data_IF_042644086803
#
_entry.id   IF_042644086803
#
_cell.length_a   1.000
_cell.length_b   1.000
_cell.length_c   1.000
_cell.angle_alpha   90.00
_cell.angle_beta   90.00
_cell.angle_gamma   90.00
#
_symmetry.space_group_name_H-M   'P 1'
#
loop_
_entity.id
_entity.type
_entity.pdbx_description
1 polymer ?
#
# COMPACT_ATOMS: atom_id res chain seq x y z
N UNK A 1 22.07 8.68 8.91
CA UNK A 1 21.77 8.25 9.71
C UNK A 1 20.23 8.00 9.36
N UNK A 2 19.64 6.92 8.87
CA UNK A 2 18.39 6.64 8.28
C UNK A 2 17.37 5.85 9.73
N UNK A 3 16.43 5.82 10.04
CA UNK A 3 15.94 5.14 11.58
C UNK A 3 15.15 4.22 10.66
N UNK A 4 15.55 2.78 11.19
CA UNK A 4 14.96 1.66 10.69
C UNK A 4 13.36 1.17 11.21
N UNK A 5 12.12 1.72 11.14
CA UNK A 5 11.04 1.48 11.19
C UNK A 5 10.11 0.07 11.04
N UNK A 6 10.01 -0.69 12.21
CA UNK A 6 9.27 -1.96 11.09
C UNK A 6 7.76 -1.94 10.97
N UNK A 7 7.32 -2.51 10.53
CA UNK A 7 5.85 -2.29 9.98
C UNK A 7 5.07 -2.52 10.72
N UNK A 8 4.96 -3.50 12.08
CA UNK A 8 4.36 -3.60 13.45
C UNK A 8 4.59 -2.44 14.05
N UNK A 9 5.38 -1.27 14.13
CA UNK A 9 5.51 0.15 14.48
C UNK A 9 4.73 0.54 13.35
N UNK A 10 4.78 1.09 12.60
CA UNK A 10 3.68 1.77 11.32
C UNK A 10 2.32 1.30 11.72
N UNK A 11 1.90 0.25 11.53
CA UNK A 11 0.12 -0.24 12.19
C UNK A 11 0.42 0.55 12.59
N UNK A 12 0.39 0.49 14.17
CA UNK A 12 -0.02 1.38 15.32
C UNK A 12 -0.22 2.79 15.25
N UNK A 13 0.74 3.66 14.42
CA UNK A 13 0.45 5.05 13.86
C UNK A 13 -0.30 5.19 12.62
N UNK A 14 -1.85 4.73 12.86
CA UNK A 14 -3.24 4.59 11.66
C UNK A 14 -4.22 5.53 12.38
N UNK A 15 -3.74 6.59 13.23
CA UNK A 15 -5.10 7.79 13.82
C UNK A 15 -4.09 9.25 12.91
N UNK A 16 -5.48 9.38 12.95
CA UNK A 16 -5.55 10.96 12.41
C UNK A 16 -5.20 12.58 12.77
N UNK A 17 -4.09 11.97 14.14
CA UNK A 17 -2.98 12.43 14.91
C UNK A 17 -1.66 11.79 15.08
N UNK A 18 -1.84 10.61 14.35
CA UNK A 18 -0.49 9.68 14.43
C UNK A 18 -0.16 8.93 12.82
N UNK A 19 -0.21 9.50 11.78
CA UNK A 19 -0.83 8.85 10.45
C UNK A 19 0.76 8.25 9.58
N UNK A 20 1.14 7.38 9.35
CA UNK A 20 2.42 7.14 8.83
C UNK A 20 1.99 5.95 7.56
N UNK A 21 2.65 6.12 6.44
CA UNK A 21 2.82 5.57 5.07
C UNK A 21 3.42 5.01 4.75
N UNK A 22 4.21 3.68 4.62
CA UNK A 22 5.05 3.28 3.74
C UNK A 22 5.04 3.33 1.91
N UNK A 23 5.95 4.44 1.04
CA UNK A 23 6.00 4.36 0.29
C UNK A 23 7.22 3.94 -0.48
N UNK A 24 7.59 3.01 -1.08
CA UNK A 24 8.95 2.50 -1.93
C UNK A 24 9.71 1.92 -0.50
N UNK A 25 9.37 1.37 0.32
CA UNK A 25 9.81 0.86 1.51
C UNK A 25 10.64 1.78 2.47
N UNK A 26 10.21 3.22 2.38
CA UNK A 26 10.14 4.22 3.11
C UNK A 26 9.25 4.95 3.75
N UNK A 27 9.24 5.25 5.20
CA UNK A 27 8.27 5.29 6.17
C UNK A 27 8.27 7.31 6.04
N UNK A 28 7.24 7.31 5.68
CA UNK A 28 6.36 9.03 6.09
C UNK A 28 5.54 9.34 7.19
N UNK A 29 5.73 10.39 7.75
CA UNK A 29 4.33 10.78 8.82
C UNK A 29 3.89 12.06 8.22
N UNK A 30 2.99 11.63 7.32
CA UNK A 30 1.76 12.42 7.03
C UNK A 30 0.94 13.54 7.99
N UNK A 31 0.67 13.16 9.29
CA UNK A 31 0.28 13.24 10.30
C UNK A 31 -0.33 15.08 10.08
N UNK A 32 0.80 16.03 9.68
CA UNK A 32 0.57 17.20 9.78
C UNK A 32 0.10 17.62 7.99
N UNK A 33 -0.03 16.91 7.56
CA UNK A 33 -0.22 17.24 6.16
C UNK A 33 -1.96 16.16 5.71
N UNK A 34 -2.94 15.41 6.53
CA UNK A 34 -3.61 15.06 6.79
C UNK A 34 -4.88 16.34 5.84
N UNK A 35 -4.97 17.60 6.69
CA UNK A 35 -6.16 18.08 6.37
C UNK A 35 -5.09 19.24 5.02
N UNK A 36 -3.86 19.17 4.46
CA UNK A 36 -3.57 19.86 3.80
C UNK A 36 -3.47 19.10 2.08
N UNK A 37 -4.00 17.58 2.15
CA UNK A 37 -3.79 17.16 1.09
C UNK A 37 -4.71 17.20 0.60
N UNK A 38 -4.83 17.42 -0.92
CA UNK A 38 -6.17 18.17 -1.37
C UNK A 38 -6.92 16.47 -2.04
N UNK A 39 -6.48 15.64 -1.76
CA UNK A 39 -7.34 14.42 -1.79
C UNK A 39 -7.98 13.60 -0.68
N UNK A 40 -8.09 14.61 0.43
CA UNK A 40 -8.38 14.30 1.19
C UNK A 40 -7.97 13.69 2.53
N UNK A 41 -8.51 13.51 3.59
CA UNK A 41 -8.03 12.70 4.63
C UNK A 41 -8.48 11.53 4.68
N UNK A 42 -9.74 11.09 4.26
CA UNK A 42 -10.10 9.28 3.96
C UNK A 42 -8.66 8.64 3.24
N UNK A 43 -8.60 9.12 1.93
CA UNK A 43 -7.15 8.94 1.42
C UNK A 43 -6.04 8.20 1.74
N UNK A 44 -5.49 8.90 2.85
CA UNK A 44 -4.86 8.63 3.56
C UNK A 44 -4.99 7.74 4.94
N UNK A 45 -5.75 8.04 5.36
CA UNK A 45 -6.36 7.24 6.75
C UNK A 45 -6.65 5.74 6.15
N UNK A 46 -7.38 5.21 4.68
CA UNK A 46 -6.86 4.24 4.37
C UNK A 46 -5.91 3.78 3.92
N UNK A 47 -4.60 4.05 3.58
CA UNK A 47 -3.13 3.51 3.34
C UNK A 47 -2.58 3.69 4.57
N UNK A 48 -2.98 4.51 5.98
CA UNK A 48 -2.49 4.54 7.34
C UNK A 48 -2.10 3.27 8.02
N UNK A 49 -0.97 3.10 8.55
CA UNK A 49 -0.21 1.68 8.74
C UNK A 49 0.38 1.22 7.71
N UNK A 50 0.07 1.33 6.82
CA UNK A 50 0.35 0.27 5.51
C UNK A 50 0.91 0.64 4.40
N UNK A 51 1.72 0.03 3.34
CA UNK A 51 2.33 0.61 2.24
C UNK A 51 1.16 1.20 1.33
N UNK A 52 1.36 2.01 1.23
CA UNK A 52 0.31 3.20 -0.05
C UNK A 52 0.99 3.19 -1.31
N UNK A 53 1.87 2.98 -1.26
CA UNK A 53 2.48 2.65 -2.56
C UNK A 53 1.86 2.33 -3.98
N UNK A 54 1.07 1.54 -4.17
CA UNK A 54 0.18 1.45 -5.14
C UNK A 54 -1.13 2.38 -5.38
N UNK A 55 -1.68 3.24 -4.25
CA UNK A 55 -2.58 3.86 -3.55
C UNK A 55 -2.07 5.26 -4.55
N UNK A 56 -0.60 5.64 -4.15
CA UNK A 56 -0.24 7.04 -4.45
C UNK A 56 0.58 6.79 -5.95
N UNK A 57 0.92 5.82 -6.59
CA UNK A 57 1.00 5.59 -7.74
C UNK A 57 -0.24 5.55 -8.92
N UNK A 58 -1.16 5.11 -8.86
CA UNK A 58 -2.66 4.95 -8.90
C UNK A 58 -3.29 6.48 -9.13
N UNK A 59 -3.46 6.86 -8.19
CA UNK A 59 -3.63 8.31 -8.27
C UNK A 59 -2.62 9.45 -9.38
N UNK A 60 -1.46 8.98 -9.40
CA UNK A 60 -0.53 9.87 -10.35
C UNK A 60 -0.04 11.31 -10.10
N UNK A 61 0.54 11.35 -8.60
CA UNK A 61 0.73 12.72 -8.12
C UNK A 61 2.12 12.76 -8.83
N UNK A 62 2.01 14.52 -8.79
CA UNK A 62 3.11 14.80 -9.62
C UNK A 62 4.34 15.33 -9.12
N UNK A 63 5.50 15.19 -9.92
CA UNK A 63 6.84 15.15 -9.38
C UNK A 63 7.17 16.03 -8.19
N UNK A 64 6.46 17.40 -8.09
CA UNK A 64 6.50 18.20 -7.04
C UNK A 64 6.10 17.54 -5.85
N UNK A 65 4.68 16.89 -5.90
CA UNK A 65 3.84 16.08 -4.73
C UNK A 65 5.10 15.29 -3.82
N UNK A 66 5.91 14.83 -4.90
CA UNK A 66 6.87 13.22 -4.60
C UNK A 66 7.92 14.51 -3.70
N UNK A 67 8.09 15.44 -3.89
CA UNK A 67 9.27 15.95 -3.52
C UNK A 67 8.90 17.01 -2.54
N UNK A 68 7.68 16.87 -2.02
CA UNK A 68 7.19 17.48 -1.16
C UNK A 68 6.89 16.58 0.33
N UNK A 69 6.66 15.66 -0.51
CA UNK A 69 6.86 14.08 0.44
C UNK A 69 7.79 13.83 1.34
N UNK A 70 9.27 13.89 0.44
CA UNK A 70 10.32 13.72 1.05
C UNK A 70 10.65 14.57 2.39
N UNK A 71 9.78 15.91 2.76
CA UNK A 71 10.03 16.58 3.95
C UNK A 71 9.28 15.77 4.86
N UNK A 72 8.43 14.88 5.07
CA UNK A 72 7.73 14.18 5.75
C UNK A 72 8.52 12.82 6.01
N UNK A 73 9.62 12.81 5.94
CA UNK A 73 10.46 11.51 5.52
C UNK A 73 11.21 11.26 6.80
N UNK A 74 10.71 10.07 7.45
CA UNK A 74 11.00 10.16 8.81
C UNK A 74 12.49 8.56 9.35
N UNK A 75 12.15 7.55 8.26
CA UNK A 75 12.94 6.74 8.32
C UNK A 75 12.84 5.88 7.13
N UNK A 76 13.74 4.66 6.91
CA UNK A 76 13.25 3.41 5.87
C UNK A 76 12.36 2.22 6.98
N UNK A 77 12.54 1.57 5.88
CA UNK A 77 11.33 -0.01 6.59
C UNK A 77 12.03 -0.80 7.26
N UNK A 78 11.83 -1.51 8.27
CA UNK A 78 12.91 -2.86 8.66
C UNK A 78 13.03 -3.87 7.44
N UNK A 79 14.44 -4.23 7.64
CA UNK A 79 14.88 -5.08 6.64
C UNK A 79 14.13 -6.25 6.60
N UNK A 80 13.58 -7.04 7.37
CA UNK A 80 13.21 -7.84 8.22
C UNK A 80 11.52 -7.77 7.56
N UNK A 81 11.35 -6.72 6.91
CA UNK A 81 9.70 -6.63 6.63
C UNK A 81 9.93 -6.63 5.08
N UNK A 82 10.83 -5.91 4.87
CA UNK A 82 11.11 -5.80 2.91
C UNK A 82 11.33 -7.14 2.98
N UNK A 83 12.36 -7.90 3.53
CA UNK A 83 12.33 -9.51 2.28
C UNK A 83 11.29 -10.30 3.21
N UNK A 84 9.89 -9.94 3.60
CA UNK A 84 8.79 -10.87 3.63
C UNK A 84 7.98 -10.79 2.50
N UNK A 85 8.33 -9.55 1.37
CA UNK A 85 7.55 -8.81 0.31
C UNK A 85 8.24 -9.82 -0.90
N UNK A 86 9.53 -10.18 -0.80
CA UNK A 86 9.76 -11.36 -1.76
C UNK A 86 11.27 -11.57 -1.55
N UNK A 87 11.35 -12.66 -2.03
CA UNK A 87 12.62 -13.33 -2.16
C UNK A 87 12.07 -13.76 -3.61
N UNK A 88 11.94 -12.85 -4.73
CA UNK A 88 12.02 -13.29 -5.82
C UNK A 88 13.78 -13.45 -6.19
N UNK A 89 14.35 -14.61 -6.29
CA UNK A 89 15.67 -14.58 -7.21
C UNK A 89 15.39 -15.19 -8.65
N UNK A 90 15.61 -14.11 -9.36
CA UNK A 90 15.79 -15.00 -10.78
C UNK A 90 17.36 -15.58 -10.71
N UNK A 91 16.77 -16.66 -10.50
CA UNK A 91 17.95 -17.58 -10.60
C UNK A 91 17.70 -19.66 -10.33
N UNK A 92 16.92 -19.86 -11.06
CA UNK A 92 17.08 -21.20 -11.69
C UNK A 92 16.36 -22.34 -10.53
N UNK A 93 15.88 -23.17 -10.99
CA UNK A 93 15.78 -24.87 -10.39
C UNK A 93 14.32 -24.77 -8.85
N UNK A 94 13.66 -25.84 -8.67
CA UNK A 94 12.92 -27.00 -9.54
C UNK A 94 11.89 -27.48 -8.57
N UNK A 95 10.86 -27.47 -9.52
CA UNK A 95 9.72 -29.13 -8.87
C UNK A 95 9.71 -29.38 -7.64
N UNK A 96 8.51 -29.17 -6.90
CA UNK A 96 7.77 -30.35 -6.89
C UNK A 96 6.89 -29.48 -5.75
N UNK A 97 5.63 -29.63 -6.12
CA UNK A 97 4.58 -30.56 -5.49
C UNK A 97 3.72 -30.60 -4.43
N UNK A 98 2.34 -30.56 -3.59
CA UNK A 98 1.43 -31.44 -3.75
C UNK A 98 0.37 -30.39 -3.94
N UNK A 99 -0.76 -30.15 -4.48
CA UNK A 99 -2.49 -30.22 -4.62
C UNK A 99 -3.32 -30.33 -3.78
N UNK A 100 -4.36 -29.52 -3.84
CA UNK A 100 -5.68 -29.97 -3.20
C UNK A 100 -6.77 -29.25 -4.38
N UNK A 101 -7.18 -30.33 -5.76
CA UNK A 101 -7.97 -29.74 -6.62
C UNK A 101 -9.59 -30.52 -5.42
N UNK A 102 -10.31 -29.34 -5.84
CA UNK A 102 -11.66 -29.47 -6.67
C UNK A 102 -12.76 -30.88 -5.78
N UNK A 103 -13.90 -30.17 -5.72
CA UNK A 103 -15.14 -30.02 -6.76
C UNK A 103 -16.26 -29.98 -5.63
N UNK A 104 -17.13 -29.27 -6.29
CA UNK A 104 -18.93 -28.99 -6.60
C UNK A 104 -19.65 -29.08 -5.08
N UNK A 105 -20.84 -28.18 -5.49
CA UNK A 105 -21.59 -27.94 -6.19
C UNK A 105 -22.78 -26.90 -5.68
N UNK A 106 -23.04 -26.40 -7.18
CA UNK A 106 -24.31 -24.76 -6.53
C UNK A 106 -25.61 -25.20 -6.21
N UNK A 107 -26.49 -24.45 -6.37
CA UNK A 107 -26.94 -23.45 -7.48
C UNK A 107 -27.70 -22.13 -7.34
N UNK A 108 -27.32 -21.38 -8.11
CA UNK A 108 -28.14 -20.88 -8.79
C UNK A 108 -29.03 -19.87 -7.87
N UNK A 109 -28.99 -18.47 -7.72
CA UNK A 109 -29.95 -17.18 -8.08
C UNK A 109 -29.35 -15.76 -8.55
N UNK A 110 -29.30 -15.21 -9.86
CA UNK A 110 -29.49 -14.19 -10.17
C UNK A 110 -29.60 -12.75 -9.04
N UNK A 111 -28.44 -12.04 -9.79
CA UNK A 111 -28.62 -10.68 -10.01
C UNK A 111 -27.67 -9.97 -10.70
N UNK A 112 -27.49 -10.00 -11.75
CA UNK A 112 -26.32 -8.83 -13.04
C UNK A 112 -26.85 -7.61 -13.11
N UNK A 113 -26.42 -6.40 -12.42
CA UNK A 113 -26.32 -5.24 -12.88
C UNK A 113 -25.11 -4.59 -13.02
N UNK A 114 -23.93 -4.42 -14.07
CA UNK A 114 -22.91 -3.36 -13.56
C UNK A 114 -23.04 -2.29 -14.15
N UNK A 115 -23.30 -1.19 -13.08
CA UNK A 115 -22.84 0.08 -13.24
C UNK A 115 -22.02 0.89 -13.65
N UNK A 116 -21.53 0.72 -15.09
CA UNK A 116 -20.83 1.23 -16.22
C UNK A 116 -19.45 2.64 -15.25
N UNK A 117 -18.66 2.34 -15.70
CA UNK A 117 -17.39 3.26 -15.51
C UNK A 117 -17.83 4.27 -17.04
N UNK A 118 -17.57 5.31 -17.26
CA UNK A 118 -17.77 6.65 -18.48
C UNK A 118 -16.38 7.19 -18.32
N UNK A 119 -15.78 6.26 -19.67
CA UNK A 119 -14.50 7.44 -19.99
C UNK A 119 -14.90 7.72 -21.31
N UNK A 120 -14.41 9.15 -21.78
CA UNK A 120 -14.14 9.82 -23.02
C UNK A 120 -15.69 10.22 -23.96
N UNK A 121 -16.02 11.40 -23.76
CA UNK A 121 -15.52 12.88 -25.04
C UNK A 121 -15.12 14.05 -24.43
#
# INVERSE_FOLDING_TARGET
MSKEITLATVKEHNKSNDLWIIIENKVYDVTKFLNEHPGGEDSLLSVAGRDGTKDFIDVGHSQDARNMMKKYYIGDLAASDIKKKVPLNTGLATSSDTEHNTENTGPSNASVVPKQCCILH
#
